data_IF_661285185418
#
_entry.id   IF_661285185418
#
_cell.length_a   1.000
_cell.length_b   1.000
_cell.length_c   1.000
_cell.angle_alpha   90.00
_cell.angle_beta   90.00
_cell.angle_gamma   90.00
#
_symmetry.space_group_name_H-M   'P 1'
#
loop_
_entity.id
_entity.type
_entity.pdbx_description
1 polymer ?
#
# COMPACT_ATOMS: atom_id res chain seq x y z
N UNK A 1 6.37 39.61 -49.19
CA UNK A 1 6.58 38.33 -48.92
C UNK A 1 5.85 37.31 -48.39
N UNK A 2 5.55 36.44 -49.07
CA UNK A 2 4.58 35.52 -47.88
C UNK A 2 5.23 34.95 -47.18
N UNK A 3 4.47 34.38 -46.28
CA UNK A 3 5.34 33.13 -44.79
C UNK A 3 6.22 32.19 -45.30
N UNK A 4 5.25 31.37 -46.84
CA UNK A 4 6.00 30.59 -47.23
C UNK A 4 7.24 30.79 -47.87
N UNK A 5 7.62 31.85 -48.06
CA UNK A 5 9.31 31.98 -48.47
C UNK A 5 10.17 32.89 -47.61
N UNK A 6 9.78 32.96 -46.45
CA UNK A 6 10.19 33.16 -44.74
C UNK A 6 10.75 31.24 -44.47
N UNK A 7 9.61 30.65 -44.51
CA UNK A 7 9.90 28.95 -44.18
C UNK A 7 10.85 28.50 -45.10
N UNK A 8 10.81 28.73 -46.14
CA UNK A 8 11.58 28.21 -47.60
C UNK A 8 13.31 28.64 -47.08
N UNK A 9 13.57 30.03 -46.94
CA UNK A 9 14.74 30.61 -46.52
C UNK A 9 15.30 30.13 -45.18
N UNK A 10 14.45 29.97 -44.11
CA UNK A 10 14.42 29.25 -42.51
C UNK A 10 14.98 27.54 -42.93
N UNK A 11 14.64 26.87 -43.85
CA UNK A 11 15.02 25.86 -44.33
C UNK A 11 15.92 25.85 -45.24
N UNK A 12 16.42 26.85 -46.00
CA UNK A 12 17.58 26.44 -46.80
C UNK A 12 18.86 26.90 -45.98
N UNK A 13 18.50 28.28 -44.74
CA UNK A 13 19.76 28.42 -43.42
C UNK A 13 19.97 27.17 -42.54
N UNK A 14 19.00 26.17 -42.36
CA UNK A 14 19.27 25.21 -41.36
C UNK A 14 19.74 23.92 -42.79
N UNK A 15 19.79 24.39 -43.68
CA UNK A 15 20.78 23.63 -44.57
C UNK A 15 21.55 22.24 -44.24
N UNK A 16 21.57 21.50 -44.16
CA UNK A 16 22.08 20.11 -44.01
C UNK A 16 23.43 20.37 -43.44
N UNK A 17 23.84 20.17 -42.16
CA UNK A 17 24.42 19.56 -41.49
C UNK A 17 24.49 17.96 -41.70
N UNK A 18 25.62 17.63 -42.33
CA UNK A 18 25.76 16.74 -42.62
C UNK A 18 25.73 15.43 -41.30
N UNK A 19 24.94 14.45 -41.03
CA UNK A 19 24.57 13.96 -39.76
C UNK A 19 26.35 13.14 -40.15
N UNK A 20 27.39 13.59 -39.35
CA UNK A 20 28.34 12.52 -38.52
C UNK A 20 27.86 11.81 -38.79
N UNK A 21 28.51 10.61 -38.56
CA UNK A 21 27.78 9.51 -37.76
C UNK A 21 28.32 9.34 -36.35
N UNK A 22 27.47 9.98 -35.50
CA UNK A 22 27.39 10.18 -33.98
C UNK A 22 27.91 8.71 -33.76
N UNK A 23 29.10 8.17 -33.48
CA UNK A 23 30.31 7.67 -32.90
C UNK A 23 28.95 7.21 -31.24
N UNK A 24 28.45 6.09 -31.40
CA UNK A 24 27.68 6.16 -30.06
C UNK A 24 29.12 6.34 -28.55
N UNK A 25 28.94 6.85 -27.34
CA UNK A 25 29.93 6.58 -27.00
C UNK A 25 30.27 5.61 -26.70
N UNK A 26 31.43 4.61 -26.74
CA UNK A 26 31.73 3.37 -26.04
C UNK A 26 31.39 3.40 -24.63
N UNK A 27 31.06 2.83 -23.96
CA UNK A 27 30.49 2.51 -22.53
C UNK A 27 31.82 2.34 -22.29
N UNK A 28 32.64 2.91 -21.32
CA UNK A 28 33.71 2.33 -20.38
C UNK A 28 33.49 1.48 -19.35
N UNK A 29 33.78 0.70 -19.30
CA UNK A 29 33.34 -0.13 -17.63
C UNK A 29 34.29 0.81 -16.54
N UNK A 30 33.62 1.01 -15.55
CA UNK A 30 34.50 0.99 -14.47
C UNK A 30 35.47 0.27 -14.23
N UNK A 31 36.52 1.43 -13.58
CA UNK A 31 37.15 0.48 -12.67
C UNK A 31 36.53 -0.86 -11.67
N UNK A 32 37.49 -1.63 -11.42
CA UNK A 32 37.25 -2.42 -10.59
C UNK A 32 37.34 -2.38 -8.78
N UNK A 33 36.68 -2.35 -8.01
CA UNK A 33 36.86 -2.51 -6.73
C UNK A 33 38.11 -2.59 -5.60
N UNK A 34 38.99 -1.87 -5.35
CA UNK A 34 40.13 -2.87 -4.43
C UNK A 34 39.50 -3.78 -3.28
N UNK A 35 38.33 -3.56 -2.55
CA UNK A 35 37.80 -4.47 -1.80
C UNK A 35 37.28 -5.60 -2.19
N UNK A 36 37.17 -5.94 -3.45
CA UNK A 36 36.12 -7.12 -3.96
C UNK A 36 36.99 -8.28 -3.17
N UNK A 37 37.65 -8.61 -2.55
CA UNK A 37 38.29 -9.65 -1.93
C UNK A 37 38.21 -9.97 -0.46
N UNK A 38 38.01 -8.54 0.27
CA UNK A 38 37.03 -8.42 1.44
C UNK A 38 35.89 -8.91 1.45
N UNK A 39 35.05 -8.35 0.63
CA UNK A 39 33.26 -8.70 0.26
C UNK A 39 33.60 -9.80 0.20
N UNK A 40 33.68 -10.61 -1.09
CA UNK A 40 33.79 -12.25 -1.12
C UNK A 40 34.10 -13.00 0.11
N UNK A 41 34.96 -12.62 0.89
CA UNK A 41 35.09 -13.34 2.47
C UNK A 41 34.00 -13.15 3.22
N UNK A 42 33.58 -12.17 2.98
CA UNK A 42 32.17 -11.80 3.89
C UNK A 42 31.15 -12.77 3.42
N UNK A 43 31.15 -13.32 2.42
CA UNK A 43 30.13 -14.03 1.43
C UNK A 43 29.31 -13.20 0.24
N UNK A 44 29.93 -12.49 -0.07
CA UNK A 44 29.42 -11.35 -1.43
C UNK A 44 30.40 -12.07 -2.52
N UNK A 45 29.25 -12.13 -3.79
CA UNK A 45 29.95 -13.10 -4.76
C UNK A 45 30.41 -11.77 -5.65
N UNK A 46 30.70 -11.57 -6.43
CA UNK A 46 30.96 -10.72 -7.43
C UNK A 46 30.63 -11.49 -8.80
N UNK A 47 29.57 -10.05 -9.19
CA UNK A 47 29.11 -10.59 -10.58
C UNK A 47 30.01 -9.36 -11.71
N UNK A 48 30.21 -9.81 -12.75
CA UNK A 48 30.54 -8.66 -13.60
C UNK A 48 29.72 -9.32 -14.80
N UNK A 49 29.43 -7.87 -15.44
CA UNK A 49 28.95 -7.58 -17.05
C UNK A 49 29.26 -6.76 -17.86
N UNK A 50 28.57 -6.62 -18.99
CA UNK A 50 28.79 -5.52 -20.09
C UNK A 50 29.04 -4.44 -19.26
N UNK A 51 28.27 -3.73 -18.63
CA UNK A 51 28.39 -2.31 -17.64
C UNK A 51 29.53 -2.19 -16.75
N UNK A 52 29.89 -3.49 -16.21
CA UNK A 52 30.63 -3.04 -14.50
C UNK A 52 30.49 -4.61 -14.01
N UNK A 53 31.14 -4.04 -12.51
CA UNK A 53 30.96 -5.19 -11.46
C UNK A 53 29.44 -4.91 -10.53
N UNK A 54 29.15 -5.65 -9.81
CA UNK A 54 28.52 -5.68 -8.61
C UNK A 54 28.39 -6.97 -7.79
N UNK A 55 28.05 -7.09 -6.58
CA UNK A 55 27.77 -7.90 -5.70
C UNK A 55 26.78 -8.40 -5.35
N UNK A 56 26.56 -10.03 -5.41
CA UNK A 56 25.18 -10.82 -4.88
C UNK A 56 25.66 -11.19 -3.65
N UNK A 57 24.27 -11.67 -3.47
CA UNK A 57 24.24 -12.62 -1.85
C UNK A 57 22.55 -13.32 -2.62
N UNK A 58 22.47 -14.60 -2.10
CA UNK A 58 21.77 -15.51 -2.31
C UNK A 58 21.66 -16.08 -1.32
N UNK A 59 20.34 -16.61 -1.41
CA UNK A 59 19.78 -17.38 -0.26
C UNK A 59 18.22 -18.01 -0.25
N UNK A 60 18.64 -19.63 -0.03
CA UNK A 60 17.29 -20.35 -0.09
C UNK A 60 16.51 -20.76 0.69
N UNK A 61 15.13 -20.24 1.01
CA UNK A 61 14.45 -20.76 1.82
C UNK A 61 13.42 -21.76 1.63
N UNK A 62 12.99 -23.10 2.31
CA UNK A 62 12.03 -24.19 1.67
C UNK A 62 11.08 -23.79 1.83
N UNK A 63 9.50 -24.34 1.60
CA UNK A 63 8.25 -23.81 1.86
C UNK A 63 8.29 -24.03 3.11
N UNK A 64 9.05 -24.97 3.60
CA UNK A 64 8.41 -25.12 5.52
C UNK A 64 9.34 -24.10 6.33
N UNK A 65 10.44 -23.73 6.05
CA UNK A 65 10.71 -22.37 6.56
C UNK A 65 9.74 -21.58 7.01
N UNK A 66 10.03 -20.99 8.78
CA UNK A 66 8.72 -20.49 9.58
C UNK A 66 9.85 -18.97 9.35
N UNK A 67 8.71 -18.32 9.50
CA UNK A 67 8.77 -16.50 9.92
C UNK A 67 7.78 -16.40 10.21
N UNK A 68 8.06 -16.03 11.91
CA UNK A 68 6.52 -15.54 12.63
C UNK A 68 6.05 -16.52 12.80
N UNK A 69 4.77 -16.10 12.69
CA UNK A 69 3.95 -17.36 12.61
C UNK A 69 2.90 -18.28 11.75
N UNK A 70 3.88 -17.65 10.63
CA UNK A 70 3.73 -18.88 9.01
C UNK A 70 5.07 -19.07 8.53
N UNK A 71 4.71 -20.67 7.72
CA UNK A 71 5.45 -20.89 7.10
C UNK A 71 5.30 -19.98 5.58
N UNK A 72 6.66 -20.09 5.11
CA UNK A 72 6.52 -19.52 3.62
C UNK A 72 5.72 -19.99 2.38
N UNK A 73 5.55 -21.49 2.66
CA UNK A 73 4.99 -21.88 1.83
C UNK A 73 3.07 -22.19 1.62
N UNK A 74 2.71 -21.29 2.99
CA UNK A 74 1.59 -21.37 2.88
C UNK A 74 1.16 -19.70 1.98
N UNK A 75 2.12 -19.43 1.19
CA UNK A 75 2.14 -17.87 0.11
C UNK A 75 0.83 -18.44 -0.94
N UNK A 76 1.06 -20.07 -1.45
CA UNK A 76 0.76 -20.65 -2.52
C UNK A 76 -1.22 -21.01 -2.10
N UNK A 77 -0.97 -21.27 -0.87
CA UNK A 77 -2.65 -21.48 -0.24
C UNK A 77 -3.20 -20.00 -0.51
N UNK A 78 -2.91 -19.07 0.20
CA UNK A 78 -2.86 -17.50 -0.10
C UNK A 78 -3.46 -16.88 -1.74
N UNK A 79 -2.49 -17.71 -2.26
CA UNK A 79 -2.72 -17.26 -3.71
C UNK A 79 -4.26 -18.54 -4.18
N UNK A 80 -4.37 -19.33 -3.97
CA UNK A 80 -5.37 -20.22 -4.11
C UNK A 80 -6.62 -19.46 -3.71
N UNK A 81 -6.39 -18.94 -2.58
CA UNK A 81 -7.55 -18.63 -2.11
C UNK A 81 -8.18 -17.86 -2.79
N UNK A 82 -7.44 -16.52 -3.42
CA UNK A 82 -8.07 -15.71 -4.10
C UNK A 82 -8.33 -16.13 -5.23
N UNK A 83 -7.47 -17.07 -6.66
CA UNK A 83 -8.34 -17.23 -7.38
C UNK A 83 -9.81 -18.61 -7.11
N UNK A 84 -10.12 -19.23 -6.30
CA UNK A 84 -11.21 -19.55 -5.43
C UNK A 84 -12.18 -18.30 -5.50
N UNK A 85 -12.08 -17.11 -5.11
CA UNK A 85 -12.60 -16.26 -4.54
C UNK A 85 -13.29 -15.80 -6.11
N UNK A 86 -14.98 -15.22 -5.75
CA UNK A 86 -15.50 -15.14 -6.57
C UNK A 86 -15.55 -13.39 -6.47
N UNK A 87 -14.27 -12.61 -5.62
CA UNK A 87 -14.59 -11.38 -5.84
C UNK A 87 -13.17 -10.90 -6.63
N UNK A 88 -12.97 -10.13 -7.21
CA UNK A 88 -11.83 -9.11 -7.81
C UNK A 88 -11.29 -8.23 -6.81
N UNK A 89 -9.93 -8.36 -6.08
CA UNK A 89 -9.43 -7.40 -5.51
C UNK A 89 -8.08 -7.04 -5.92
N UNK A 90 -7.84 -6.14 -5.64
CA UNK A 90 -6.46 -5.36 -6.36
C UNK A 90 -5.23 -5.73 -5.08
N UNK A 91 -5.78 -6.23 -4.30
CA UNK A 91 -4.90 -7.49 -3.27
C UNK A 91 -4.40 -8.65 -3.88
N UNK A 92 -4.94 -9.63 -4.86
CA UNK A 92 -5.36 -10.86 -5.34
C UNK A 92 -3.80 -10.65 -6.26
N UNK A 93 -3.13 -11.76 -6.09
CA UNK A 93 -2.26 -12.43 -6.98
C UNK A 93 -2.31 -13.05 -8.03
N UNK A 94 -1.97 -13.16 -9.50
CA UNK A 94 -2.33 -14.21 -10.36
C UNK A 94 -1.44 -15.13 -10.74
N UNK A 95 -1.78 -16.01 -10.64
CA UNK A 95 -0.37 -17.40 -10.62
C UNK A 95 0.16 -17.34 -12.08
N UNK A 96 -0.49 -16.44 -12.93
CA UNK A 96 0.19 -16.60 -14.35
C UNK A 96 1.45 -15.59 -14.35
N UNK A 97 1.39 -14.92 -13.62
CA UNK A 97 2.34 -13.70 -13.23
C UNK A 97 3.51 -13.81 -12.73
N UNK A 98 4.68 -14.27 -12.79
CA UNK A 98 6.49 -14.15 -11.63
C UNK A 98 5.32 -12.93 -10.58
N UNK A 99 5.40 -13.72 -9.18
CA UNK A 99 5.54 -12.76 -8.00
C UNK A 99 7.45 -12.46 -7.54
N UNK A 100 7.26 -11.07 -7.48
CA UNK A 100 8.77 -10.87 -6.24
C UNK A 100 8.23 -10.47 -5.33
N UNK A 101 8.41 -10.20 -4.33
CA UNK A 101 8.58 -9.08 -3.05
C UNK A 101 10.18 -8.67 -3.30
N UNK A 102 9.94 -7.05 -3.09
CA UNK A 102 10.98 -6.07 -3.23
C UNK A 102 11.05 -5.07 -2.36
N UNK A 103 12.57 -4.40 -1.96
CA UNK A 103 12.68 -3.83 -1.13
C UNK A 103 13.96 -2.99 -1.29
N UNK A 104 14.35 -1.82 -1.44
CA UNK A 104 15.73 -1.34 -1.48
C UNK A 104 16.12 -0.51 -0.42
N UNK A 105 17.69 -0.67 -0.18
CA UNK A 105 18.11 0.15 0.66
C UNK A 105 18.41 1.50 -0.62
N UNK A 106 18.48 2.87 -0.11
CA UNK A 106 19.26 3.81 -0.96
C UNK A 106 19.91 4.90 -0.14
N UNK A 107 20.72 5.62 -0.70
CA UNK A 107 21.90 6.45 0.06
C UNK A 107 21.33 7.76 0.74
N UNK A 108 19.62 8.11 0.45
CA UNK A 108 19.35 9.09 0.73
C UNK A 108 17.94 8.74 0.31
N UNK A 109 16.55 10.10 1.10
CA UNK A 109 15.25 10.03 0.62
C UNK A 109 14.52 10.32 -0.08
N UNK A 110 15.63 10.97 -1.32
CA UNK A 110 14.88 11.78 -2.04
C UNK A 110 16.15 12.31 -3.16
N UNK A 111 15.74 12.75 -4.43
CA UNK A 111 17.10 13.82 -5.33
C UNK A 111 17.49 12.71 -6.59
N UNK A 112 18.12 13.26 -6.89
CA UNK A 112 19.08 12.85 -8.46
C UNK A 112 20.25 12.34 -8.07
N UNK A 113 20.42 12.70 -6.80
CA UNK A 113 21.87 12.45 -5.97
C UNK A 113 22.17 11.12 -5.13
N UNK A 114 20.39 10.98 -5.17
CA UNK A 114 20.39 9.24 -4.25
C UNK A 114 20.20 7.97 -5.23
N UNK A 115 21.42 6.92 -4.67
CA UNK A 115 21.68 5.99 -5.18
C UNK A 115 21.10 5.08 -4.65
N UNK A 116 20.37 3.52 -5.45
CA UNK A 116 20.17 2.51 -4.74
C UNK A 116 21.04 1.56 -4.57
N UNK A 117 21.83 1.41 -3.03
CA UNK A 117 23.08 0.55 -2.82
C UNK A 117 22.55 -0.86 -2.44
N UNK A 118 21.24 -0.80 -2.56
CA UNK A 118 20.82 -2.51 -2.55
C UNK A 118 19.44 -2.62 -2.89
N UNK A 119 19.18 -4.02 -4.17
CA UNK A 119 17.97 -4.27 -4.47
C UNK A 119 17.97 -5.68 -3.28
N UNK A 120 16.82 -5.69 -2.50
CA UNK A 120 16.64 -7.21 -2.13
C UNK A 120 15.35 -7.79 -3.31
N UNK A 121 15.25 -9.09 -3.42
CA UNK A 121 14.53 -9.47 -4.51
C UNK A 121 14.30 -10.78 -3.91
N UNK A 122 12.33 -11.28 -3.71
CA UNK A 122 12.60 -12.66 -3.31
C UNK A 122 11.62 -13.01 -3.61
N UNK A 123 11.93 -14.18 -5.04
CA UNK A 123 11.41 -14.37 -6.09
C UNK A 123 10.58 -15.91 -5.28
N UNK A 124 9.60 -16.43 -5.91
CA UNK A 124 8.82 -17.80 -5.42
C UNK A 124 9.04 -18.50 -6.26
N UNK A 125 9.41 -19.63 -6.45
CA UNK A 125 9.64 -20.97 -7.18
C UNK A 125 8.66 -22.01 -6.75
N UNK A 126 8.51 -23.29 -7.60
CA UNK A 126 7.60 -23.98 -7.31
C UNK A 126 7.94 -24.90 -5.88
N UNK A 127 9.19 -25.10 -5.61
CA UNK A 127 9.28 -25.35 -3.94
C UNK A 127 10.01 -24.80 -3.13
N UNK A 128 10.65 -23.54 -3.42
CA UNK A 128 11.22 -22.39 -2.73
C UNK A 128 11.13 -21.44 -2.78
N UNK A 129 11.85 -20.47 -2.03
CA UNK A 129 11.82 -19.26 -2.02
C UNK A 129 12.92 -18.71 -2.23
N UNK A 130 13.11 -17.55 -3.31
CA UNK A 130 14.93 -17.62 -3.72
C UNK A 130 15.28 -16.04 -3.37
N UNK A 131 15.93 -15.70 -2.18
CA UNK A 131 16.43 -14.34 -1.78
C UNK A 131 17.54 -14.54 -2.30
N UNK A 132 17.75 -13.27 -3.48
CA UNK A 132 18.49 -12.84 -4.44
C UNK A 132 18.86 -10.84 -3.85
N UNK A 133 19.89 -10.58 -3.25
CA UNK A 133 20.72 -9.34 -3.09
C UNK A 133 21.52 -8.86 -3.72
N UNK A 134 21.62 -7.71 -4.42
CA UNK A 134 22.19 -6.90 -5.49
C UNK A 134 22.71 -5.98 -4.23
N UNK A 135 24.41 -5.42 -4.52
CA UNK A 135 25.07 -4.84 -3.77
C UNK A 135 25.51 -4.12 -4.97
N UNK A 136 25.39 -2.90 -4.86
CA UNK A 136 26.02 -1.77 -5.62
C UNK A 136 27.70 -1.90 -5.13
N UNK A 137 28.73 -1.85 -6.34
CA UNK A 137 30.11 -1.66 -5.77
C UNK A 137 30.14 -0.54 -5.17
N UNK A 138 29.96 0.50 -6.23
CA UNK A 138 30.29 1.85 -6.19
C UNK A 138 28.95 2.82 -7.33
N UNK A 139 29.08 3.98 -7.43
CA UNK A 139 28.03 4.68 -7.84
C UNK A 139 28.67 4.52 -9.20
N UNK A 140 29.77 4.27 -9.63
CA UNK A 140 29.80 4.37 -11.55
C UNK A 140 29.88 3.24 -11.78
N UNK A 141 29.71 1.77 -10.91
CA UNK A 141 28.75 0.53 -11.40
C UNK A 141 27.36 0.74 -11.23
N UNK A 142 26.62 1.48 -11.28
CA UNK A 142 25.27 1.57 -11.25
C UNK A 142 24.68 0.77 -12.65
N UNK A 143 25.05 1.01 -13.87
CA UNK A 143 24.54 0.33 -14.96
C UNK A 143 24.24 -1.05 -14.40
N UNK A 144 25.72 -1.61 -14.29
CA UNK A 144 25.67 -2.87 -13.83
C UNK A 144 24.88 -3.55 -12.82
N UNK A 145 24.98 -2.73 -12.17
CA UNK A 145 24.13 -3.31 -10.62
C UNK A 145 22.02 -2.89 -11.42
N UNK A 146 21.81 -2.22 -12.13
CA UNK A 146 20.65 -2.06 -12.37
C UNK A 146 20.41 -2.92 -13.10
N UNK A 147 21.32 -3.48 -14.28
CA UNK A 147 20.61 -4.14 -15.35
C UNK A 147 20.96 -5.54 -14.97
N UNK A 148 21.60 -6.17 -13.85
CA UNK A 148 21.58 -7.37 -13.33
C UNK A 148 20.21 -7.74 -12.43
N UNK A 149 19.04 -6.67 -12.27
CA UNK A 149 18.14 -6.50 -11.46
C UNK A 149 17.00 -7.43 -12.21
N UNK A 150 17.46 -7.45 -13.91
CA UNK A 150 16.11 -7.85 -14.92
C UNK A 150 15.06 -7.11 -14.69
N UNK A 151 14.98 -6.03 -14.31
CA UNK A 151 13.65 -5.56 -14.58
C UNK A 151 12.70 -5.05 -15.99
N UNK A 152 13.87 -5.03 -16.98
CA UNK A 152 13.61 -4.95 -18.05
C UNK A 152 13.31 -6.58 -19.06
N UNK A 153 13.59 -7.49 -18.22
CA UNK A 153 12.99 -8.95 -19.10
C UNK A 153 11.61 -9.39 -19.48
N UNK A 154 11.15 -8.91 -18.27
CA UNK A 154 9.57 -9.33 -18.67
C UNK A 154 8.83 -8.76 -17.43
N UNK A 155 7.68 -8.66 -17.60
CA UNK A 155 6.22 -7.75 -16.39
C UNK A 155 6.63 -8.88 -15.60
N UNK A 156 6.68 -8.47 -14.24
CA UNK A 156 6.24 -8.96 -13.00
C UNK A 156 4.38 -8.53 -12.17
N UNK A 157 4.54 -9.61 -11.25
CA UNK A 157 3.83 -8.72 -9.92
C UNK A 157 4.60 -8.44 -8.82
N UNK A 158 4.84 -7.40 -8.26
CA UNK A 158 5.75 -6.65 -7.38
C UNK A 158 5.35 -6.26 -6.56
N UNK A 159 5.45 -7.15 -5.09
CA UNK A 159 4.96 -7.09 -3.84
C UNK A 159 5.94 -6.15 -2.79
N UNK A 160 5.56 -5.36 -2.35
CA UNK A 160 6.41 -4.46 -1.43
C UNK A 160 5.58 -3.75 -0.64
N UNK A 161 6.66 -2.97 0.44
CA UNK A 161 6.05 -2.16 1.69
C UNK A 161 6.41 -0.48 1.23
N UNK A 162 5.57 0.43 1.12
CA UNK A 162 5.52 1.51 0.82
C UNK A 162 6.09 1.77 -0.64
N UNK A 163 6.87 1.07 -1.48
CA UNK A 163 7.54 0.84 -2.58
C UNK A 163 7.14 1.41 -4.18
N UNK A 164 5.36 1.30 -3.68
CA UNK A 164 4.91 2.21 -4.56
C UNK A 164 4.88 3.34 -4.70
N UNK A 165 5.18 3.86 -3.19
CA UNK A 165 5.28 5.54 -3.47
C UNK A 165 6.97 5.73 -3.03
N UNK A 166 7.91 4.97 -2.70
CA UNK A 166 8.98 4.95 -2.31
C UNK A 166 10.55 3.90 -3.43
N UNK A 167 10.24 2.91 -3.45
CA UNK A 167 11.18 2.00 -3.82
C UNK A 167 11.11 1.93 -5.14
N UNK A 168 9.97 2.10 -5.99
CA UNK A 168 9.50 2.03 -7.52
C UNK A 168 10.09 3.28 -8.07
N UNK A 169 9.53 4.48 -7.93
CA UNK A 169 10.12 6.28 -8.40
C UNK A 169 11.60 5.94 -8.30
N UNK A 170 11.96 5.32 -6.93
CA UNK A 170 13.54 5.67 -7.28
C UNK A 170 14.28 4.91 -8.18
N UNK A 171 14.11 3.78 -8.59
CA UNK A 171 14.02 2.93 -9.43
C UNK A 171 14.31 3.43 -11.15
N UNK A 172 12.91 3.94 -11.26
CA UNK A 172 12.28 4.46 -12.59
C UNK A 172 13.45 5.81 -12.95
N UNK A 173 13.51 6.49 -11.88
CA UNK A 173 14.54 7.58 -11.86
C UNK A 173 15.98 6.76 -11.97
N UNK A 174 16.42 6.32 -11.13
CA UNK A 174 17.52 5.83 -11.72
C UNK A 174 18.11 5.15 -12.54
N UNK A 175 16.97 4.51 -13.04
CA UNK A 175 16.72 3.85 -14.62
C UNK A 175 16.78 4.53 -15.96
N UNK A 176 16.13 5.93 -15.83
CA UNK A 176 15.89 7.39 -16.37
C UNK A 176 17.69 7.54 -16.84
N UNK A 177 18.27 7.51 -15.43
CA UNK A 177 19.59 8.14 -15.87
C UNK A 177 20.63 7.35 -16.42
N UNK A 178 20.00 6.35 -16.45
CA UNK A 178 20.69 5.29 -17.08
C UNK A 178 20.08 4.70 -18.23
N UNK A 179 19.13 5.81 -19.35
CA UNK A 179 18.08 5.03 -20.05
C UNK A 179 19.38 4.79 -21.64
N UNK A 180 20.50 5.38 -21.47
CA UNK A 180 21.27 5.43 -22.81
C UNK A 180 22.24 4.33 -23.26
N UNK A 181 22.16 3.23 -22.24
CA UNK A 181 22.71 2.45 -21.90
C UNK A 181 22.17 1.21 -21.41
N UNK A 182 20.86 1.14 -21.10
CA UNK A 182 20.51 0.30 -20.46
C UNK A 182 19.12 0.04 -20.92
N UNK A 183 18.31 -1.23 -21.22
CA UNK A 183 17.20 -1.60 -21.91
C UNK A 183 16.10 -0.88 -21.63
N UNK A 184 15.14 -0.92 -22.14
CA UNK A 184 13.75 -0.11 -21.58
C UNK A 184 12.95 -1.18 -20.02
N UNK A 185 12.75 0.17 -19.29
CA UNK A 185 12.11 -0.72 -18.29
C UNK A 185 10.82 -1.01 -18.06
N UNK A 186 10.30 -2.12 -18.05
CA UNK A 186 9.17 -2.57 -17.91
C UNK A 186 8.29 -2.34 -16.64
N UNK A 187 7.13 -1.87 -16.64
CA UNK A 187 6.04 -1.68 -15.94
C UNK A 187 5.54 -2.62 -14.97
N UNK A 188 5.49 -2.69 -13.87
CA UNK A 188 5.06 -3.87 -12.89
C UNK A 188 3.69 -3.83 -12.64
N UNK A 189 3.13 -4.89 -12.40
CA UNK A 189 2.04 -5.01 -11.27
C UNK A 189 2.40 -4.50 -10.00
N UNK A 190 1.86 -3.49 -9.13
CA UNK A 190 2.43 -3.32 -7.70
C UNK A 190 1.08 -3.43 -7.04
N UNK A 191 1.30 -4.38 -5.70
CA UNK A 191 0.92 -4.52 -4.84
C UNK A 191 1.65 -3.94 -3.59
N UNK A 192 1.29 -2.62 -2.56
CA UNK A 192 1.52 -2.00 -1.75
C UNK A 192 1.10 -2.66 0.26
N UNK A 193 1.77 -3.54 0.04
CA UNK A 193 0.89 -3.68 1.73
C UNK A 193 1.21 -2.89 2.82
N UNK A 194 1.84 -1.73 2.31
CA UNK A 194 1.35 -0.86 3.88
C UNK A 194 0.21 -0.14 3.30
N UNK A 195 -0.14 -0.30 2.03
CA UNK A 195 -1.26 0.86 1.58
C UNK A 195 -3.08 -0.22 2.11
N UNK A 196 -2.63 -1.62 1.98
CA UNK A 196 -3.51 -2.59 2.65
C UNK A 196 -3.38 -2.67 4.39
N UNK A 197 -1.82 -2.66 4.95
CA UNK A 197 -1.73 -2.74 6.12
C UNK A 197 -2.81 -1.20 7.26
N UNK A 198 -3.00 0.08 6.28
CA UNK A 198 -3.49 0.94 6.96
C UNK A 198 -4.74 1.01 6.46
N UNK A 199 -5.42 0.42 5.64
CA UNK A 199 -7.06 -0.19 5.21
C UNK A 199 -7.17 -0.97 6.52
N UNK A 200 -6.63 -2.52 6.48
CA UNK A 200 -7.25 -3.44 7.81
C UNK A 200 -6.86 -2.76 9.04
N UNK A 201 -5.75 -2.03 9.85
CA UNK A 201 -5.48 -1.84 10.91
C UNK A 201 -5.63 -0.49 11.28
N UNK A 202 -6.43 0.59 10.39
CA UNK A 202 -6.31 1.68 10.89
C UNK A 202 -7.55 1.88 11.92
N UNK A 203 -6.70 2.38 13.33
CA UNK A 203 -7.29 2.33 14.82
C UNK A 203 -7.01 1.59 15.58
N UNK A 204 -6.27 0.77 14.99
CA UNK A 204 -5.90 -0.55 16.24
C UNK A 204 -3.98 -0.74 15.97
N UNK A 205 -3.21 0.71 15.17
CA UNK A 205 -1.86 0.61 14.79
C UNK A 205 -1.31 1.98 14.78
N UNK A 206 -0.93 2.57 15.94
CA UNK A 206 -0.49 3.88 16.24
C UNK A 206 0.65 3.86 14.85
N UNK A 207 0.92 3.16 14.67
CA UNK A 207 2.36 3.40 13.38
C UNK A 207 2.28 1.96 12.57
N UNK A 208 2.28 2.13 11.15
CA UNK A 208 2.05 1.34 10.25
C UNK A 208 3.74 1.09 10.01
N UNK A 209 4.62 1.05 10.43
CA UNK A 209 6.12 0.83 10.05
C UNK A 209 6.04 -0.66 10.09
N UNK A 210 6.48 -1.83 9.23
CA UNK A 210 6.80 -3.29 9.20
C UNK A 210 7.38 -3.60 10.39
N UNK A 211 8.04 -3.46 10.94
CA UNK A 211 8.83 -4.11 12.08
C UNK A 211 7.56 -3.40 13.49
N UNK A 212 6.83 -2.52 13.40
CA UNK A 212 5.71 -3.10 14.26
C UNK A 212 4.38 -3.62 13.84
N UNK A 213 3.99 -4.40 12.90
CA UNK A 213 3.54 -4.91 12.05
C UNK A 213 3.78 -6.37 12.83
N UNK A 214 5.23 -6.15 11.80
CA UNK A 214 5.45 -7.67 12.57
C UNK A 214 5.21 -8.42 13.64
N UNK A 215 5.83 -7.50 14.84
CA UNK A 215 5.49 -7.67 16.53
C UNK A 215 4.19 -7.82 16.88
N UNK A 216 3.22 -7.31 16.17
CA UNK A 216 1.99 -7.73 16.68
C UNK A 216 1.32 -8.23 16.00
N UNK A 217 1.36 -8.41 14.50
CA UNK A 217 0.71 -9.40 13.76
C UNK A 217 1.32 -10.61 13.07
N UNK A 218 2.40 -10.64 13.47
CA UNK A 218 3.52 -11.77 12.19
C UNK A 218 4.08 -12.74 13.31
N UNK A 219 4.00 -12.29 14.70
CA UNK A 219 4.60 -12.52 15.82
C UNK A 219 6.28 -12.90 15.18
N UNK A 220 6.86 -12.20 14.54
CA UNK A 220 8.33 -11.47 14.15
C UNK A 220 8.91 -10.85 14.99
N UNK A 221 9.88 -10.76 15.65
CA UNK A 221 10.63 -10.11 16.33
C UNK A 221 12.30 -10.21 16.21
N UNK A 222 12.61 -9.13 15.59
CA UNK A 222 14.14 -9.07 15.12
C UNK A 222 14.74 -8.80 16.20
N UNK A 223 16.22 -9.47 15.70
CA UNK A 223 17.20 -9.57 17.07
C UNK A 223 18.74 -9.17 17.00
N UNK A 224 19.18 -7.97 17.38
CA UNK A 224 20.15 -7.19 16.52
C UNK A 224 20.24 -6.48 15.32
N UNK A 225 18.51 -6.31 15.06
CA UNK A 225 18.79 -5.41 14.04
C UNK A 225 19.37 -4.10 14.08
N UNK A 226 19.49 -3.36 12.54
CA UNK A 226 20.09 -2.16 12.86
C UNK A 226 18.81 -1.09 12.67
N UNK A 227 18.95 0.13 13.23
CA UNK A 227 18.01 1.32 12.48
C UNK A 227 18.43 1.87 11.11
N UNK A 228 17.34 1.33 10.63
CA UNK A 228 17.52 1.37 8.80
C UNK A 228 18.08 3.14 8.01
N UNK A 229 17.79 3.97 9.25
CA UNK A 229 18.56 5.10 8.43
C UNK A 229 19.95 5.67 8.79
N UNK A 230 20.61 4.26 9.33
CA UNK A 230 21.96 3.87 10.02
C UNK A 230 22.15 3.25 8.39
N UNK A 231 21.36 2.38 7.38
CA UNK A 231 21.95 2.07 6.27
C UNK A 231 22.96 2.52 5.12
N UNK A 232 22.65 3.78 4.96
CA UNK A 232 23.51 4.77 4.05
C UNK A 232 24.48 4.80 4.42
N UNK A 233 24.82 5.39 5.65
CA UNK A 233 26.06 5.41 6.28
C UNK A 233 27.06 4.36 6.54
N UNK A 234 26.63 3.03 6.91
CA UNK A 234 27.12 1.42 6.74
C UNK A 234 27.83 1.67 5.02
N UNK A 235 26.85 2.09 4.46
CA UNK A 235 27.24 1.63 2.91
C UNK A 235 28.24 2.41 2.51
N UNK A 236 28.00 3.55 2.97
CA UNK A 236 29.48 4.79 2.52
C UNK A 236 30.86 4.06 3.43
N UNK A 237 30.54 3.88 4.22
CA UNK A 237 31.47 3.79 5.06
C UNK A 237 32.64 2.20 4.26
N UNK A 238 31.77 1.06 3.97
CA UNK A 238 31.70 0.19 3.62
C UNK A 238 32.81 0.35 2.61
N UNK A 239 32.32 0.97 1.37
CA UNK A 239 33.06 1.26 0.07
C UNK A 239 33.89 2.22 0.23
N UNK A 240 34.16 3.21 1.39
CA UNK A 240 35.44 3.74 1.78
C UNK A 240 36.55 2.70 2.20
N UNK A 241 36.29 1.87 3.45
CA UNK A 241 37.29 1.18 4.43
C UNK A 241 37.71 -0.21 3.32
N UNK A 242 36.67 -0.64 2.62
CA UNK A 242 36.66 -2.32 2.13
C UNK A 242 35.71 -3.48 3.13
N UNK A 243 35.76 -2.68 4.42
CA UNK A 243 34.84 -3.47 5.69
C UNK A 243 33.69 -3.73 5.21
N UNK A 244 33.27 -4.99 4.95
CA UNK A 244 31.99 -5.29 5.02
C UNK A 244 30.93 -5.74 6.16
N UNK A 245 31.99 -5.49 7.18
CA UNK A 245 31.18 -6.81 8.17
C UNK A 245 29.95 -6.21 8.85
N UNK A 246 29.18 -4.64 8.56
CA UNK A 246 28.32 -3.36 9.21
C UNK A 246 27.14 -3.70 8.07
N UNK A 247 27.92 -4.00 6.40
CA UNK A 247 26.95 -3.57 5.49
C UNK A 247 26.43 -5.39 5.55
N UNK A 248 27.11 -6.13 6.14
CA UNK A 248 26.11 -7.58 6.06
C UNK A 248 24.79 -7.47 7.17
N UNK A 249 24.98 -6.65 7.82
CA UNK A 249 23.86 -6.38 9.01
C UNK A 249 22.43 -5.32 7.83
N UNK A 250 23.25 -4.61 7.07
CA UNK A 250 22.16 -4.42 6.32
C UNK A 250 21.12 -4.82 5.55
N UNK A 251 22.39 -6.32 4.74
CA UNK A 251 21.57 -6.89 4.13
C UNK A 251 20.86 -8.23 4.75
N UNK A 252 20.85 -8.18 6.30
CA UNK A 252 20.06 -9.35 6.89
C UNK A 252 18.77 -8.50 7.58
N UNK A 253 18.99 -7.05 7.63
CA UNK A 253 17.85 -5.92 8.02
C UNK A 253 16.66 -6.23 6.64
N UNK A 254 17.28 -6.19 5.38
CA UNK A 254 16.43 -6.16 4.43
C UNK A 254 15.82 -7.62 3.76
N UNK A 255 16.53 -8.53 4.18
CA UNK A 255 16.17 -10.07 4.47
C UNK A 255 14.66 -9.97 5.39
N UNK A 256 15.28 -9.51 6.29
CA UNK A 256 13.65 -10.18 7.49
C UNK A 256 12.51 -9.07 6.88
N UNK A 257 12.96 -7.55 5.93
CA UNK A 257 11.88 -7.04 5.66
C UNK A 257 10.99 -7.99 4.25
N UNK A 258 11.75 -8.67 3.55
CA UNK A 258 10.95 -9.45 2.37
C UNK A 258 11.09 -10.81 2.71
N UNK A 259 11.18 -11.16 3.60
CA UNK A 259 10.69 -12.98 4.61
C UNK A 259 9.16 -12.15 4.98
N UNK A 260 9.09 -10.95 5.60
CA UNK A 260 8.13 -10.42 6.20
C UNK A 260 6.93 -9.95 5.01
N UNK A 261 6.74 -9.44 4.10
CA UNK A 261 6.19 -9.16 2.84
C UNK A 261 5.77 -10.77 2.44
N UNK A 262 6.21 -11.30 2.50
CA UNK A 262 5.49 -13.04 2.70
C UNK A 262 4.78 -12.94 3.02
N UNK A 263 4.86 -13.19 4.59
CA UNK A 263 3.88 -13.42 6.05
C UNK A 263 2.94 -12.22 5.97
N UNK A 264 3.07 -11.44 5.64
CA UNK A 264 2.22 -10.56 5.88
C UNK A 264 0.94 -10.66 4.52
N UNK A 265 2.05 -11.21 3.67
CA UNK A 265 0.58 -11.70 2.24
C UNK A 265 -0.28 -12.45 2.56
N UNK A 266 0.05 -13.50 3.40
CA UNK A 266 -0.69 -14.60 3.54
C UNK A 266 -1.34 -14.26 5.02
N UNK A 267 -1.24 -13.41 5.90
CA UNK A 267 -1.91 -12.85 6.89
C UNK A 267 -2.69 -11.90 6.57
N UNK A 268 -2.83 -11.34 6.07
CA UNK A 268 -3.67 -10.66 5.18
C UNK A 268 -4.38 -10.98 4.11
N UNK A 269 -4.47 -11.64 3.51
CA UNK A 269 -5.17 -12.71 2.48
C UNK A 269 -6.38 -13.36 3.51
N UNK A 270 -5.75 -14.08 4.70
CA UNK A 270 -6.69 -14.84 5.57
C UNK A 270 -7.52 -13.78 6.03
N UNK A 271 -7.05 -12.90 6.53
CA UNK A 271 -8.30 -11.70 7.33
C UNK A 271 -9.05 -11.65 6.14
N UNK A 272 -8.69 -11.29 4.87
CA UNK A 272 -9.75 -10.73 3.74
C UNK A 272 -11.08 -11.69 3.94
N UNK A 273 -10.38 -13.07 3.00
CA UNK A 273 -11.48 -13.72 2.43
C UNK A 273 -12.11 -15.01 4.13
N UNK A 274 -11.11 -15.44 4.81
CA UNK A 274 -11.32 -16.31 5.84
C UNK A 274 -12.05 -15.79 7.03
N UNK A 275 -11.94 -14.49 7.75
CA UNK A 275 -12.06 -14.05 8.53
C UNK A 275 -11.76 -14.91 9.67
N UNK A 276 -10.53 -14.91 10.12
CA UNK A 276 -10.00 -15.33 11.56
C UNK A 276 -10.41 -14.67 12.78
N UNK A 277 -11.06 -14.53 12.97
CA UNK A 277 -12.40 -14.25 14.48
C UNK A 277 -11.39 -13.51 15.54
N UNK A 278 -9.58 -14.20 15.74
CA UNK A 278 -9.07 -13.68 16.69
C UNK A 278 -8.66 -12.09 16.84
N UNK A 279 -9.10 -10.95 15.71
CA UNK A 279 -8.80 -9.69 15.48
C UNK A 279 -10.18 -8.80 16.24
N UNK A 280 -10.05 -7.81 16.12
CA UNK A 280 -11.14 -6.74 16.85
C UNK A 280 -12.21 -6.96 15.96
N UNK A 281 -13.39 -6.53 16.03
CA UNK A 281 -14.00 -5.87 15.35
C UNK A 281 -13.85 -4.76 14.53
N UNK A 282 -12.79 -3.78 15.19
CA UNK A 282 -12.78 -2.39 14.31
C UNK A 282 -11.40 -3.02 12.99
N UNK A 283 -10.94 -4.41 13.35
CA UNK A 283 -10.29 -4.89 11.81
C UNK A 283 -11.27 -5.25 10.82
N UNK A 284 -11.95 -6.15 11.36
CA UNK A 284 -12.97 -6.71 10.36
C UNK A 284 -14.19 -5.07 10.36
N UNK A 285 -14.87 -4.51 10.67
CA UNK A 285 -15.33 -3.02 10.31
C UNK A 285 -14.43 -2.54 9.22
N UNK A 286 -13.38 -2.36 9.34
CA UNK A 286 -12.36 -2.18 8.41
C UNK A 286 -12.39 -2.67 7.18
N UNK A 287 -12.15 -3.68 7.28
CA UNK A 287 -12.01 -4.86 5.76
C UNK A 287 -13.45 -4.44 5.06
N UNK A 288 -14.92 -4.64 6.05
CA UNK A 288 -16.00 -4.57 5.08
C UNK A 288 -16.48 -3.20 4.75
N UNK A 289 -15.41 -2.23 5.22
CA UNK A 289 -15.79 -1.05 4.57
C UNK A 289 -15.01 -1.09 3.44
N UNK A 290 -14.00 -1.80 3.35
CA UNK A 290 -12.96 -1.59 2.06
C UNK A 290 -13.76 -2.53 1.23
N UNK A 291 -14.25 -3.60 1.40
CA UNK A 291 -15.26 -4.02 -0.22
C UNK A 291 -16.06 -3.07 -0.43
N UNK A 292 -16.77 -2.36 0.55
CA UNK A 292 -18.18 -1.78 0.41
C UNK A 292 -17.17 -0.50 -0.48
N UNK A 293 -16.09 0.08 0.07
CA UNK A 293 -15.25 1.37 -1.14
C UNK A 293 -14.82 0.75 -2.45
N UNK A 294 -14.78 -0.42 -2.79
CA UNK A 294 -14.36 -1.39 -4.08
C UNK A 294 -15.53 -1.33 -4.81
N UNK A 295 -16.52 -1.57 -4.31
CA UNK A 295 -17.93 -1.75 -4.42
C UNK A 295 -18.86 -3.01 -4.81
N UNK A 296 -18.07 -3.72 -3.82
CA UNK A 296 -18.55 -5.17 -3.64
C UNK A 296 -19.02 -5.58 -2.29
N UNK A 297 -21.05 -4.92 -2.59
CA UNK A 297 -21.69 -4.67 -1.35
C UNK A 297 -22.35 -6.17 -1.04
N UNK A 298 -22.20 -7.09 -1.92
CA UNK A 298 -22.21 -8.64 -1.15
C UNK A 298 -21.18 -8.78 0.03
N UNK A 299 -19.86 -8.90 -0.34
CA UNK A 299 -19.11 -9.12 0.38
C UNK A 299 -18.63 -8.15 2.03
N UNK A 300 -18.89 -6.77 1.39
CA UNK A 300 -18.97 -5.92 2.57
C UNK A 300 -20.21 -6.18 3.52
N UNK A 301 -21.09 -6.20 3.05
CA UNK A 301 -22.63 -6.41 3.63
C UNK A 301 -22.45 -7.66 4.77
N UNK A 302 -21.83 -8.99 4.28
CA UNK A 302 -21.58 -10.38 4.97
C UNK A 302 -20.26 -10.27 6.34
N UNK A 303 -19.51 -9.48 5.71
CA UNK A 303 -18.31 -9.02 6.71
C UNK A 303 -18.91 -8.05 7.59
N UNK A 304 -19.78 -7.28 7.80
CA UNK A 304 -20.15 -6.57 8.36
C UNK A 304 -21.27 -7.00 8.86
N UNK A 305 -21.91 -7.36 8.70
CA UNK A 305 -23.06 -8.19 9.12
C UNK A 305 -22.78 -9.58 10.49
N UNK A 306 -21.12 -10.09 10.22
CA UNK A 306 -20.50 -11.13 10.88
C UNK A 306 -20.34 -10.16 11.84
N UNK A 307 -19.01 -8.83 11.84
CA UNK A 307 -18.92 -7.99 12.96
C UNK A 307 -20.09 -7.80 13.99
N UNK A 308 -21.48 -7.28 13.52
CA UNK A 308 -22.72 -7.08 14.20
C UNK A 308 -23.02 -7.95 14.94
N UNK A 309 -23.10 -9.70 14.78
CA UNK A 309 -23.28 -10.40 15.55
C UNK A 309 -22.24 -11.22 16.28
N UNK A 310 -21.36 -11.00 16.22
CA UNK A 310 -20.13 -11.84 16.84
C UNK A 310 -19.87 -11.01 18.34
N UNK A 311 -19.82 -9.80 17.50
CA UNK A 311 -19.24 -8.54 18.66
C UNK A 311 -19.96 -7.85 19.67
N UNK A 312 -19.86 -6.83 20.65
CA UNK A 312 -20.65 -6.46 21.61
C UNK A 312 -20.57 -5.29 21.18
N UNK A 313 -21.82 -4.78 20.96
CA UNK A 313 -22.55 -3.71 20.35
C UNK A 313 -21.83 -2.00 20.17
N UNK A 314 -20.77 -2.12 21.82
CA UNK A 314 -20.06 -0.35 21.74
C UNK A 314 -18.73 -1.01 20.73
N UNK A 315 -18.62 -2.66 20.45
CA UNK A 315 -17.26 -2.53 19.64
C UNK A 315 -17.72 -2.92 18.07
N UNK A 316 -18.99 -2.88 18.25
CA UNK A 316 -19.49 -2.68 16.54
C UNK A 316 -20.35 -2.02 15.99
N UNK A 317 -19.76 -1.10 16.69
CA UNK A 317 -20.61 0.54 16.74
C UNK A 317 -20.47 1.19 15.55
N UNK A 318 -19.69 1.18 14.92
CA UNK A 318 -18.83 1.56 13.04
C UNK A 318 -18.91 0.35 12.75
N UNK A 319 -19.40 -0.89 12.86
CA UNK A 319 -20.00 -1.54 11.73
C UNK A 319 -21.70 -1.58 11.37
N UNK A 320 -22.15 -1.38 12.63
CA UNK A 320 -23.76 -1.26 12.21
C UNK A 320 -24.04 -0.27 11.46
N UNK A 321 -22.97 1.24 12.03
CA UNK A 321 -23.18 2.49 10.66
C UNK A 321 -22.79 2.37 9.35
N UNK A 322 -22.03 1.44 9.16
CA UNK A 322 -21.51 1.34 7.91
C UNK A 322 -22.57 0.48 6.90
N UNK A 323 -23.08 -0.82 7.78
CA UNK A 323 -24.31 -1.82 7.38
C UNK A 323 -25.49 -1.18 7.16
N UNK A 324 -25.97 -0.13 8.02
CA UNK A 324 -27.32 0.55 7.85
C UNK A 324 -27.26 1.50 6.32
N UNK A 325 -26.17 2.02 5.91
CA UNK A 325 -26.05 2.84 4.95
C UNK A 325 -26.05 1.51 3.71
N UNK A 326 -25.77 0.42 3.72
CA UNK A 326 -25.91 -0.67 2.92
C UNK A 326 -27.36 -1.07 2.74
N UNK A 327 -27.92 -1.15 3.91
CA UNK A 327 -29.33 -1.68 4.11
C UNK A 327 -30.15 -0.68 3.45
N UNK A 328 -29.74 0.35 3.81
CA UNK A 328 -30.48 1.71 3.37
C UNK A 328 -30.41 1.26 2.14
N UNK A 329 -29.75 1.28 1.38
CA UNK A 329 -29.48 1.11 -0.37
C UNK A 329 -30.20 0.06 -0.64
N UNK A 330 -29.87 -0.99 -0.17
CA UNK A 330 -31.19 -1.82 -0.60
C UNK A 330 -32.61 -2.01 0.05
N UNK A 331 -33.11 -0.81 0.23
CA UNK A 331 -34.38 -1.01 0.84
C UNK A 331 -35.18 -1.82 1.95
N UNK A 332 -33.91 -1.97 2.96
CA UNK A 332 -34.17 -2.74 3.80
C UNK A 332 -34.44 -1.56 4.82
N UNK A 333 -35.61 -1.32 5.32
CA UNK A 333 -35.74 0.12 5.56
C UNK A 333 -35.47 0.10 7.40
N UNK A 334 -36.46 -1.40 7.73
CA UNK A 334 -36.31 -1.69 9.36
C UNK A 334 -34.92 -1.53 9.83
N UNK A 335 -34.46 -2.77 9.08
CA UNK A 335 -33.58 -2.83 9.52
C UNK A 335 -32.72 -1.88 9.34
N UNK A 336 -32.31 -0.95 8.06
CA UNK A 336 -31.21 0.28 8.45
C UNK A 336 -31.59 1.48 9.32
N UNK A 337 -32.89 0.83 10.01
CA UNK A 337 -33.18 2.01 11.44
C UNK A 337 -32.38 1.52 12.72
N UNK A 338 -32.47 0.13 12.47
CA UNK A 338 -32.36 -0.62 13.84
C UNK A 338 -30.68 -0.24 13.68
N UNK A 339 -30.14 -0.61 13.17
CA UNK A 339 -28.24 -0.46 12.66
C UNK A 339 -27.58 0.92 12.97
N UNK A 340 -28.30 2.00 12.56
CA UNK A 340 -28.52 3.45 12.84
C UNK A 340 -28.55 3.29 14.35
N UNK A 341 -29.79 3.07 14.86
CA UNK A 341 -30.12 3.39 16.67
C UNK A 341 -28.64 2.49 16.78
N UNK A 342 -28.07 1.46 16.73
CA UNK A 342 -27.69 0.54 16.98
C UNK A 342 -26.01 1.26 17.13
N UNK A 343 -26.00 2.06 16.02
CA UNK A 343 -24.57 2.94 15.88
C UNK A 343 -24.49 4.03 16.54
N UNK A 344 -25.32 4.74 16.78
CA UNK A 344 -25.74 5.75 17.69
C UNK A 344 -25.06 6.58 18.79
N UNK A 345 -24.58 5.51 19.82
CA UNK A 345 -24.01 5.52 20.99
C UNK A 345 -22.87 5.71 20.44
N UNK A 346 -21.84 4.91 19.38
CA UNK A 346 -20.48 4.45 19.66
C UNK A 346 -19.90 4.76 18.45
N UNK A 347 -20.58 5.70 17.77
CA UNK A 347 -19.84 6.41 16.97
C UNK A 347 -19.59 7.88 17.10
N UNK A 348 -18.80 8.75 16.62
CA UNK A 348 -18.05 10.14 16.71
C UNK A 348 -19.12 10.91 16.23
N UNK A 349 -19.25 12.21 16.42
CA UNK A 349 -19.69 13.23 16.41
C UNK A 349 -20.37 13.41 14.98
N UNK A 350 -19.20 13.68 14.18
CA UNK A 350 -19.53 13.30 12.54
C UNK A 350 -20.25 12.41 12.32
N UNK A 351 -20.17 11.14 12.83
CA UNK A 351 -21.11 10.04 12.20
C UNK A 351 -22.45 9.99 12.60
N UNK A 352 -22.42 10.65 14.21
CA UNK A 352 -23.39 10.65 14.70
C UNK A 352 -24.55 11.92 14.13
N UNK A 353 -23.80 12.68 13.77
CA UNK A 353 -25.01 13.85 13.11
C UNK A 353 -25.35 13.10 11.97
N UNK A 354 -24.35 12.27 10.70
CA UNK A 354 -24.93 11.97 9.79
C UNK A 354 -26.17 10.59 10.13
N UNK A 355 -25.79 9.65 11.19
CA UNK A 355 -26.63 9.22 11.64
C UNK A 355 -28.07 9.32 12.08
N UNK A 356 -28.48 10.34 12.74
CA UNK A 356 -29.23 11.16 13.08
C UNK A 356 -30.05 11.66 12.03
N UNK A 357 -29.33 12.07 10.81
CA UNK A 357 -29.58 12.63 9.79
C UNK A 357 -30.50 11.69 8.90
N UNK A 358 -30.42 10.73 8.85
CA UNK A 358 -30.77 9.38 8.21
C UNK A 358 -31.67 8.74 8.82
N UNK A 359 -31.93 8.82 9.75
CA UNK A 359 -32.87 8.34 10.69
C UNK A 359 -34.36 8.92 10.63
N UNK A 360 -33.97 10.50 10.85
CA UNK A 360 -34.57 11.75 10.57
C UNK A 360 -35.41 11.27 8.83
N UNK A 361 -34.17 11.52 8.02
CA UNK A 361 -34.99 11.24 6.03
C UNK A 361 -35.90 9.84 6.90
N UNK A 362 -35.41 8.75 7.16
CA UNK A 362 -36.13 7.58 6.92
C UNK A 362 -37.70 7.48 7.50
N UNK A 363 -37.49 8.02 9.30
CA UNK A 363 -39.14 8.21 9.52
C UNK A 363 -39.69 9.12 8.84
N UNK A 364 -39.20 10.34 8.18
CA UNK A 364 -39.77 11.67 7.56
C UNK A 364 -40.55 11.03 6.25
N UNK A 365 -39.85 10.30 5.22
CA UNK A 365 -39.74 9.89 4.35
C UNK A 365 -40.71 8.52 3.93
N UNK A 366 -40.14 7.48 4.46
CA UNK A 366 -40.22 6.16 4.20
C UNK A 366 -41.57 5.59 5.08
N UNK A 367 -41.52 5.77 6.36
CA UNK A 367 -42.52 5.53 7.37
C UNK A 367 -43.63 6.45 7.60
N UNK A 368 -43.27 7.77 7.63
CA UNK A 368 -44.37 8.71 7.55
C UNK A 368 -44.48 8.74 9.15
N UNK A 369 -43.75 8.61 10.25
CA UNK A 369 -43.89 8.82 11.59
C UNK A 369 -42.79 10.85 12.28
N UNK A 370 -43.72 11.46 11.93
CA UNK A 370 -43.33 12.48 11.74
C UNK A 370 -43.19 13.15 13.53
N UNK A 371 -43.46 12.51 14.44
CA UNK A 371 -42.97 12.41 15.70
C UNK A 371 -41.54 12.11 15.89
N UNK A 372 -41.26 10.79 15.23
CA UNK A 372 -39.59 10.30 15.80
C UNK A 372 -39.14 10.87 14.71
N UNK A 373 -38.93 11.29 13.47
CA UNK A 373 -38.28 12.30 13.01
C UNK A 373 -37.79 13.91 13.16
N UNK A 374 -38.85 14.52 14.11
CA UNK A 374 -38.74 15.77 14.51
C UNK A 374 -37.28 14.94 15.83
N UNK A 375 -38.01 14.11 16.79
CA UNK A 375 -36.88 13.91 17.65
C UNK A 375 -35.71 13.89 17.39
N UNK A 376 -35.20 12.95 15.92
CA UNK A 376 -33.94 13.05 15.69
C UNK A 376 -33.15 14.42 14.71
N UNK A 377 -34.28 14.92 14.18
CA UNK A 377 -33.92 16.31 13.88
C UNK A 377 -33.64 17.43 15.26
N UNK A 378 -34.57 17.08 16.56
CA UNK A 378 -33.70 18.41 17.08
C UNK A 378 -32.60 17.84 17.91
N UNK A 379 -32.01 16.32 18.68
CA UNK A 379 -31.17 15.88 18.26
C UNK A 379 -30.15 16.27 17.81
N UNK A 380 -30.13 16.52 16.28
CA UNK A 380 -28.98 17.14 15.29
C UNK A 380 -28.98 18.64 15.92
N UNK A 381 -29.78 18.99 15.69
CA UNK A 381 -29.31 20.58 15.94
C UNK A 381 -28.90 20.50 17.54
N UNK A 382 -29.24 19.88 18.42
CA UNK A 382 -28.53 20.11 19.30
C UNK A 382 -27.42 19.78 19.89
N UNK A 383 -26.65 18.59 18.89
CA UNK A 383 -25.47 18.45 18.84
C UNK A 383 -24.88 19.09 17.93
N UNK A 384 -25.34 20.05 17.18
CA UNK A 384 -24.70 20.99 16.34
C UNK A 384 -24.44 22.43 16.71
N UNK A 385 -25.22 22.39 18.08
CA UNK A 385 -25.03 24.10 18.93
C UNK A 385 -24.48 23.56 20.23
N UNK A 386 -24.11 22.51 20.71
CA UNK A 386 -23.14 21.65 21.71
C UNK A 386 -21.98 21.54 21.56
N UNK A 387 -21.77 21.57 20.54
CA UNK A 387 -20.15 20.85 20.17
C UNK A 387 -19.48 21.56 19.26
N UNK A 388 -18.17 21.88 18.94
CA UNK A 388 -17.14 22.31 17.75
C UNK A 388 -16.49 21.27 17.32
N UNK A 389 -17.26 20.09 16.62
CA UNK A 389 -16.65 18.73 15.95
C UNK A 389 -16.51 19.40 14.35
N UNK A 390 -17.05 20.79 13.56
CA UNK A 390 -17.30 21.05 12.37
C UNK A 390 -17.09 22.61 12.41
N UNK A 391 -16.15 22.91 11.51
CA UNK A 391 -15.33 24.08 11.08
C UNK A 391 -16.59 24.92 10.88
N UNK A 392 -16.58 26.29 11.55
CA UNK A 392 -17.19 27.64 11.78
C UNK A 392 -18.24 27.76 10.46
N UNK A 393 -16.83 28.13 9.21
CA UNK A 393 -17.34 28.33 7.96
C UNK A 393 -18.70 27.21 7.37
N UNK A 394 -18.55 25.68 7.84
CA UNK A 394 -19.53 24.51 7.81
C UNK A 394 -20.87 24.63 8.62
N UNK A 395 -20.31 24.58 9.75
CA UNK A 395 -21.10 24.55 10.64
C UNK A 395 -22.46 25.35 10.59
N UNK A 396 -22.50 27.08 10.23
CA UNK A 396 -23.80 27.93 9.72
C UNK A 396 -24.60 27.02 8.60
N UNK A 397 -23.89 26.43 7.61
CA UNK A 397 -24.50 25.24 6.34
C UNK A 397 -25.62 24.50 6.83
N UNK A 398 -25.07 23.77 7.67
CA UNK A 398 -25.55 22.63 8.65
C UNK A 398 -26.89 22.76 9.44
N UNK A 399 -26.14 24.05 9.94
CA UNK A 399 -27.63 24.56 11.26
C UNK A 399 -29.25 24.76 9.90
N UNK A 400 -28.25 26.04 9.09
CA UNK A 400 -29.37 25.88 8.24
C UNK A 400 -30.14 25.25 7.86
N UNK A 401 -29.71 24.00 6.99
CA UNK A 401 -30.36 23.05 6.64
C UNK A 401 -31.23 21.71 7.27
N UNK A 402 -30.88 21.99 8.78
CA UNK A 402 -31.28 21.35 9.77
C UNK A 402 -32.63 22.29 10.10
N UNK A 403 -32.49 23.25 10.28
CA UNK A 403 -33.89 24.13 10.65
C UNK A 403 -34.47 24.33 9.41
N UNK A 404 -34.70 23.81 8.36
CA UNK A 404 -35.76 23.98 7.48
C UNK A 404 -35.78 22.51 7.69
N UNK A 405 -35.59 21.48 7.75
CA UNK A 405 -36.01 20.20 7.76
C UNK A 405 -37.17 19.94 9.31
N UNK A 406 -36.50 20.67 10.31
CA UNK A 406 -37.46 20.97 11.23
C UNK A 406 -39.04 21.64 10.91
N UNK A 407 -38.95 22.79 10.24
CA UNK A 407 -39.91 23.91 10.12
C UNK A 407 -40.88 22.81 9.02
N UNK A 408 -39.90 21.82 8.36
CA UNK A 408 -40.66 20.79 7.01
C UNK A 408 -41.77 19.88 8.09
N UNK A 409 -40.60 19.07 8.79
CA UNK A 409 -41.33 18.26 9.42
C UNK A 409 -42.49 18.60 10.65
N UNK A 410 -42.15 20.06 11.22
CA UNK A 410 -43.40 20.09 11.97
C UNK A 410 -44.26 20.57 11.06
N UNK A 411 -44.47 21.30 10.07
CA UNK A 411 -45.58 21.61 9.11
C UNK A 411 -46.23 20.40 8.65
N UNK A 412 -45.67 19.19 8.32
CA UNK A 412 -46.03 17.73 8.15
C UNK A 412 -46.67 16.73 9.52
N UNK A 413 -46.47 17.35 10.42
CA UNK A 413 -47.02 16.46 12.06
C UNK A 413 -47.95 17.51 12.01
N UNK A 414 -47.82 18.30 11.92
CA UNK A 414 -49.66 19.70 12.16
C UNK A 414 -50.68 19.15 10.93
N UNK A 415 -50.23 18.74 9.47
CA UNK A 415 -51.16 18.34 8.92
C UNK A 415 -51.73 17.05 8.66
N UNK A 416 -51.18 16.21 9.78
CA UNK A 416 -51.24 14.58 10.48
C UNK A 416 -52.48 14.82 11.38
N UNK A 417 -52.31 15.73 11.86
CA UNK A 417 -53.24 15.89 13.09
C UNK A 417 -54.62 16.44 12.67
#
# INVERSE_FOLDING_TARGET
>A
MSYENKMMQLKQMLGKKKEQPKNKPTFQKPEKPFYINEWQKAGLALVENDFGVLFKREVTYPLTFQHGFYKLGLFFDAVEKWQKATVEHPYAIHIDEPVLFFDTETTGLKGVGTNIFLLGLLSVEEDQFVLTQYVLADPANEAAFLFESKFWQQSKTIVSYNGKSFDWPQLETRWTLNQNVLPKLRNPRQIDLLHSSKRIWKNNLERMKLTKVEEEKLGFRRNGDIPGFLAPIIYTDAIKSGNASALMKVLYHNEWDLLSLVTLYIHSTNLLLEGEWEESATTYTNIGKWYGDLKQPIQSEQVLTTVTENYQTEEAGLAHYYLAFQQKRNGMVEEAIKSFQNALSFVNNREKLKVLEQLAILYEHQLKEYERALHYTNEGLQLLESQSFIKKDQQMKYVINWTRRLQRVEKKLKNKL
#
